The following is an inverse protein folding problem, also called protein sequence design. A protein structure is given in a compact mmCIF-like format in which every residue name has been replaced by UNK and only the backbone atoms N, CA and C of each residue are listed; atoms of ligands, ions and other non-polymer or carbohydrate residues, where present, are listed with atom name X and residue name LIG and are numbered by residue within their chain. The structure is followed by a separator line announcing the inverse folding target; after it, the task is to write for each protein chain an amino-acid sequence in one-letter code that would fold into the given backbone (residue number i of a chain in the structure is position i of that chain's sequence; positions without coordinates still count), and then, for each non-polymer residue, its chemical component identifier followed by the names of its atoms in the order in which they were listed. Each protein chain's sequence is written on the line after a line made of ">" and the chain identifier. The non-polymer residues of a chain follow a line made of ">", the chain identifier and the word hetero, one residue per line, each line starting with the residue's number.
data_IF_766834795217
#
_entry.id   IF_766834795217
#
_cell.length_a   1.000
_cell.length_b   1.000
_cell.length_c   1.000
_cell.angle_alpha   90.00
_cell.angle_beta   90.00
_cell.angle_gamma   90.00
#
_symmetry.space_group_name_H-M   'P 1'
#
loop_
_entity.id
_entity.type
_entity.pdbx_description
1 polymer ?
#
# COMPACT_ATOMS: atom_id res chain seq x y z
N UNK A 1 46.78 15.73 8.79
CA UNK A 1 46.52 14.57 8.42
C UNK A 1 45.38 14.27 9.30
N UNK A 2 45.57 14.90 11.00
CA UNK A 2 44.25 13.85 11.31
C UNK A 2 42.79 14.80 11.35
N UNK A 3 42.88 15.81 9.96
CA UNK A 3 41.54 16.46 10.22
C UNK A 3 41.12 15.91 9.14
N UNK A 4 41.83 15.51 7.78
CA UNK A 4 41.34 15.02 6.51
C UNK A 4 40.71 13.53 7.04
N UNK A 5 41.57 12.66 7.92
CA UNK A 5 40.80 11.70 8.17
C UNK A 5 39.91 11.47 8.17
N UNK A 6 39.29 12.37 9.41
CA UNK A 6 38.30 12.68 10.25
C UNK A 6 37.01 12.94 9.00
N UNK A 7 37.28 13.58 8.23
CA UNK A 7 36.27 14.01 7.29
C UNK A 7 36.05 13.00 5.96
N UNK A 8 37.04 12.53 6.24
CA UNK A 8 36.97 11.25 5.44
C UNK A 8 35.86 10.27 5.80
N UNK A 9 36.34 10.19 7.16
CA UNK A 9 35.31 9.13 8.15
C UNK A 9 33.65 9.46 8.26
N UNK A 10 33.57 11.06 8.49
CA UNK A 10 32.47 11.80 8.54
C UNK A 10 31.62 11.08 7.28
N UNK A 11 32.02 11.42 5.66
CA UNK A 11 31.84 11.25 4.69
C UNK A 11 31.57 9.81 4.11
N UNK A 12 32.26 8.79 4.80
CA UNK A 12 31.57 7.45 4.67
C UNK A 12 31.02 6.87 6.09
N UNK A 13 30.73 7.42 7.33
CA UNK A 13 29.66 7.02 7.40
C UNK A 13 28.16 7.94 7.10
N UNK A 14 28.04 8.99 6.96
CA UNK A 14 26.84 9.85 6.11
C UNK A 14 26.75 8.90 4.70
N UNK A 15 27.66 8.49 3.76
CA UNK A 15 27.30 7.86 2.93
C UNK A 15 26.95 6.14 2.55
N UNK A 16 27.03 5.77 4.27
CA UNK A 16 26.34 4.63 4.50
C UNK A 16 25.03 4.83 5.14
N UNK A 17 24.84 5.80 5.44
CA UNK A 17 23.60 6.17 6.44
C UNK A 17 22.06 6.55 5.53
N UNK A 18 22.68 7.48 4.08
CA UNK A 18 21.70 7.97 3.36
C UNK A 18 21.11 7.19 1.85
N UNK A 19 21.45 5.97 1.67
CA UNK A 19 21.04 4.83 0.98
C UNK A 19 20.41 3.93 1.19
N UNK A 20 19.39 3.64 1.99
CA UNK A 20 18.99 2.62 2.29
C UNK A 20 18.51 1.83 1.11
N UNK A 21 19.22 0.82 0.57
CA UNK A 21 18.26 0.15 -0.54
C UNK A 21 16.75 -1.12 -0.48
N UNK A 22 15.74 -0.76 -0.63
CA UNK A 22 15.00 -1.88 -0.57
C UNK A 22 14.52 -2.47 -1.59
N UNK A 23 13.81 -3.81 -1.36
CA UNK A 23 12.84 -4.44 -2.36
C UNK A 23 11.49 -4.75 -1.79
N UNK A 24 10.91 -4.30 -3.09
CA UNK A 24 8.93 -4.37 -2.75
C UNK A 24 8.95 -5.84 -3.04
N UNK A 25 8.56 -6.33 -2.17
CA UNK A 25 8.27 -7.90 -2.11
C UNK A 25 6.61 -7.91 -2.47
N UNK A 26 6.28 -8.72 -3.26
CA UNK A 26 5.16 -8.33 -3.33
C UNK A 26 4.09 -9.51 -2.21
N UNK A 27 3.29 -8.83 -1.26
CA UNK A 27 2.13 -9.55 -0.59
C UNK A 27 0.88 -10.11 -1.11
N UNK A 28 0.44 -8.92 -2.12
CA UNK A 28 -0.67 -9.29 -3.15
C UNK A 28 -0.60 -8.38 -4.66
N UNK A 29 -1.29 -9.35 -5.37
CA UNK A 29 -1.21 -9.25 -7.08
C UNK A 29 -2.46 -9.23 -7.27
N UNK A 30 -3.22 -8.39 -8.13
CA UNK A 30 -4.57 -8.44 -8.81
C UNK A 30 -4.35 -7.59 -10.33
N UNK A 31 -3.99 -8.87 -11.15
CA UNK A 31 -3.90 -8.97 -12.52
C UNK A 31 -5.31 -8.58 -13.47
N UNK A 32 -6.36 -7.90 -12.72
CA UNK A 32 -7.47 -7.96 -13.51
C UNK A 32 -7.42 -6.16 -13.94
N UNK A 33 -8.33 -5.57 -14.01
CA UNK A 33 -8.58 -3.89 -14.73
C UNK A 33 -7.93 -2.40 -14.11
N UNK A 34 -8.21 -3.03 -12.67
CA UNK A 34 -7.36 -2.04 -12.19
C UNK A 34 -6.14 -2.16 -11.14
N UNK A 35 -5.02 -3.37 -12.15
CA UNK A 35 -4.11 -3.38 -11.28
C UNK A 35 -3.31 -3.37 -10.25
N UNK A 36 -4.00 -3.27 -9.46
CA UNK A 36 -3.07 -3.24 -7.50
C UNK A 36 -2.47 -4.14 -7.05
N UNK A 37 -1.76 -3.93 -6.36
CA UNK A 37 -0.75 -4.68 -5.32
C UNK A 37 -0.52 -4.28 -3.91
N UNK A 38 -0.10 -4.92 -2.86
CA UNK A 38 0.51 -4.67 -1.72
C UNK A 38 2.10 -5.16 -1.61
N UNK A 39 2.80 -4.49 -1.18
CA UNK A 39 3.93 -4.47 -1.56
C UNK A 39 4.84 -4.28 0.36
N UNK A 40 5.99 -5.23 0.72
CA UNK A 40 6.50 -5.19 1.67
C UNK A 40 7.99 -4.21 1.02
N UNK A 41 8.13 -3.41 1.86
CA UNK A 41 9.20 -2.25 1.80
C UNK A 41 10.57 -3.46 2.58
N UNK A 42 11.33 -4.84 1.97
CA UNK A 42 12.00 -5.32 2.53
C UNK A 42 13.80 -4.57 2.19
N UNK A 43 14.53 -4.23 3.43
CA UNK A 43 15.80 -3.81 3.46
C UNK A 43 16.83 -4.67 2.71
N UNK A 44 17.35 -4.01 1.39
CA UNK A 44 18.54 -5.58 0.96
C UNK A 44 19.49 -5.59 1.88
N UNK A 45 20.16 -4.56 2.28
CA UNK A 45 21.53 -4.13 2.60
C UNK A 45 21.35 -3.57 4.34
N UNK A 46 22.10 -4.54 5.33
CA UNK A 46 22.03 -4.29 6.68
C UNK A 46 20.79 -4.99 7.47
N UNK A 47 20.30 -6.50 7.77
CA UNK A 47 19.46 -6.66 7.89
C UNK A 47 19.54 -6.76 9.40
N UNK A 48 20.83 -6.46 10.35
CA UNK A 48 20.92 -5.95 11.67
C UNK A 48 20.07 -4.92 12.12
N UNK A 49 19.75 -3.75 11.69
CA UNK A 49 18.93 -3.05 12.17
C UNK A 49 17.64 -3.39 12.35
N UNK A 50 16.83 -3.18 13.88
CA UNK A 50 15.53 -2.84 14.01
C UNK A 50 14.58 -2.28 13.26
N UNK A 51 14.31 -2.31 11.71
CA UNK A 51 13.50 -1.57 11.27
C UNK A 51 11.82 -1.67 10.93
N UNK A 52 11.02 -0.83 11.78
CA UNK A 52 9.41 -1.12 11.44
C UNK A 52 9.24 -1.57 9.49
N UNK A 53 8.43 -2.80 10.02
CA UNK A 53 8.40 -3.13 8.52
C UNK A 53 7.01 -2.11 7.76
N UNK A 54 7.63 -1.85 6.61
CA UNK A 54 6.87 -0.69 5.98
C UNK A 54 6.10 -1.71 5.01
N UNK A 55 4.85 -1.07 4.38
CA UNK A 55 4.15 -1.72 3.09
C UNK A 55 3.73 -0.34 2.28
N UNK A 56 3.03 -0.72 1.13
CA UNK A 56 2.51 0.58 0.37
C UNK A 56 1.40 -0.55 -0.62
N UNK A 57 0.59 0.02 -0.76
CA UNK A 57 -0.84 -0.43 -1.71
C UNK A 57 -0.73 0.88 -3.13
N UNK A 58 -0.88 0.09 -3.77
CA UNK A 58 -0.62 0.85 -5.34
C UNK A 58 -1.82 0.06 -5.81
N UNK A 59 -1.85 1.33 -6.85
CA UNK A 59 -2.29 1.33 -8.28
C UNK A 59 -2.25 1.56 -9.50
N UNK A 60 -2.66 1.60 -10.46
CA UNK A 60 -2.64 2.55 -11.79
C UNK A 60 -3.64 3.57 -12.55
N UNK A 61 -3.37 4.49 -12.50
CA UNK A 61 -4.60 5.44 -13.21
C UNK A 61 -3.69 5.59 -14.77
N UNK A 62 -4.74 6.22 -15.31
CA UNK A 62 -4.76 6.87 -16.42
C UNK A 62 -4.43 8.60 -16.62
N UNK A 63 -3.35 8.97 -17.58
CA UNK A 63 -3.36 10.76 -17.67
C UNK A 63 -4.48 10.45 -19.06
N UNK A 64 -4.84 9.79 -20.01
CA UNK A 64 -5.94 9.94 -20.85
C UNK A 64 -7.07 8.86 -21.07
N UNK A 65 -8.20 8.81 -21.72
CA UNK A 65 -8.90 7.67 -21.74
C UNK A 65 -8.23 6.69 -22.31
N UNK A 66 -7.53 6.72 -22.82
CA UNK A 66 -6.37 6.06 -23.93
C UNK A 66 -5.46 4.89 -22.60
N UNK A 67 -6.16 3.71 -22.66
CA UNK A 67 -5.42 2.62 -22.07
C UNK A 67 -3.97 2.06 -21.91
N UNK A 68 -3.77 2.16 -23.48
CA UNK A 68 -2.26 1.29 -24.08
C UNK A 68 -1.26 2.83 -24.23
N UNK A 69 -1.97 3.91 -23.21
CA UNK A 69 -0.33 5.12 -23.46
C UNK A 69 -0.86 6.36 -22.99
N UNK A 70 -0.15 5.90 -21.42
CA UNK A 70 -0.52 6.84 -20.35
C UNK A 70 -0.64 6.18 -18.68
N UNK A 71 -0.67 5.06 -18.62
CA UNK A 71 -1.17 4.40 -17.26
C UNK A 71 0.31 4.56 -16.34
N UNK A 72 -0.05 5.33 -15.31
CA UNK A 72 1.14 5.74 -14.54
C UNK A 72 0.61 4.91 -12.99
N UNK A 73 1.79 4.33 -12.23
CA UNK A 73 1.63 3.50 -10.84
C UNK A 73 1.38 4.63 -9.96
N UNK A 74 0.46 4.42 -8.80
CA UNK A 74 0.46 5.71 -7.64
C UNK A 74 0.57 4.65 -6.58
N UNK A 75 1.11 5.02 -5.95
CA UNK A 75 0.93 4.85 -4.27
C UNK A 75 -0.20 5.37 -3.26
N UNK A 76 -0.97 4.94 -2.98
CA UNK A 76 -2.37 5.43 -2.67
C UNK A 76 -2.56 5.32 -1.22
N UNK A 77 -1.57 4.57 -0.49
CA UNK A 77 -1.41 4.19 0.72
C UNK A 77 -0.17 3.52 1.46
N UNK A 78 0.91 4.13 2.24
CA UNK A 78 1.54 3.64 2.82
C UNK A 78 1.82 4.10 4.76
N UNK A 79 2.17 2.81 5.13
CA UNK A 79 2.31 2.89 6.70
C UNK A 79 2.90 1.12 6.76
N UNK A 80 3.17 1.67 8.41
CA UNK A 80 3.39 0.43 8.88
C UNK A 80 2.64 -0.78 8.91
N UNK A 81 3.41 -1.98 9.50
CA UNK A 81 2.44 -3.10 9.96
C UNK A 81 1.12 -2.82 10.34
N UNK A 82 1.31 -1.99 11.25
CA UNK A 82 0.33 -1.67 12.18
C UNK A 82 -1.24 -1.25 11.41
N UNK A 83 -0.74 0.05 10.69
CA UNK A 83 -1.69 1.27 10.10
C UNK A 83 -2.07 0.10 8.83
N UNK A 84 -1.22 -0.47 8.13
CA UNK A 84 -1.46 -1.34 6.77
C UNK A 84 -2.50 -2.13 7.47
N UNK A 85 -2.59 -3.10 8.80
CA UNK A 85 -3.67 -3.82 9.51
C UNK A 85 -4.71 -3.11 9.09
N UNK A 86 -4.98 -1.99 10.27
CA UNK A 86 -6.06 -1.02 10.17
C UNK A 86 -6.64 -0.33 9.40
N UNK A 87 -5.66 -0.39 8.45
CA UNK A 87 -6.48 0.40 7.09
C UNK A 87 -7.54 -0.43 6.33
N UNK A 88 -6.41 -2.03 6.11
CA UNK A 88 -7.47 -2.80 5.46
C UNK A 88 -8.66 -3.27 6.17
N UNK A 89 -8.44 -3.07 7.50
CA UNK A 89 -9.67 -4.37 8.46
C UNK A 89 -10.54 -2.85 8.53
N UNK A 90 -10.62 -1.72 8.86
CA UNK A 90 -11.70 -0.42 8.50
C UNK A 90 -12.32 -0.73 6.69
N UNK A 91 -11.65 -0.93 6.02
CA UNK A 91 -11.99 -1.16 4.69
C UNK A 91 -13.04 -1.68 3.94
N UNK A 92 -12.18 -3.20 5.07
CA UNK A 92 -13.47 -4.09 5.09
C UNK A 92 -14.49 -3.97 5.86
N UNK A 93 -14.58 -3.63 7.54
CA UNK A 93 -15.79 -3.27 8.28
C UNK A 93 -16.72 -2.16 7.38
N UNK A 94 -15.96 -1.51 6.94
CA UNK A 94 -16.84 -0.15 6.23
C UNK A 94 -17.90 -0.69 4.94
N UNK A 95 -17.11 -1.65 4.11
CA UNK A 95 -18.01 -2.66 2.77
C UNK A 95 -18.86 -2.99 3.47
N UNK A 96 -18.90 -4.14 4.58
CA UNK A 96 -19.73 -5.07 5.10
C UNK A 96 -20.78 -4.34 5.77
N UNK A 97 -20.57 -3.31 6.60
CA UNK A 97 -21.78 -2.33 7.69
C UNK A 97 -22.34 -2.06 6.49
N UNK A 98 -21.92 -1.07 5.25
CA UNK A 98 -22.91 -0.65 4.44
C UNK A 98 -23.03 -1.49 2.94
N UNK A 99 -22.70 -2.88 3.34
CA UNK A 99 -23.25 -3.52 2.27
C UNK A 99 -24.46 -3.56 1.31
N UNK A 100 -25.65 -2.78 1.83
CA UNK A 100 -26.70 -2.91 0.87
C UNK A 100 -27.24 -1.21 0.56
N UNK A 101 -26.01 -0.46 1.02
CA UNK A 101 -26.30 0.96 0.54
C UNK A 101 -25.67 1.44 -0.60
N UNK A 102 -25.71 2.13 -1.04
CA UNK A 102 -25.19 3.09 -2.57
C UNK A 102 -24.78 4.76 -1.86
N UNK A 103 -24.18 4.82 -2.81
CA UNK A 103 -22.93 6.43 -2.50
C UNK A 103 -22.42 6.65 -1.01
N UNK A 104 -21.98 5.78 -0.55
CA UNK A 104 -21.65 6.14 1.29
C UNK A 104 -20.14 6.35 0.72
N UNK A 105 -19.73 7.72 1.48
CA UNK A 105 -18.27 8.11 1.46
C UNK A 105 -18.00 8.00 3.00
N UNK A 106 -16.42 7.90 2.81
CA UNK A 106 -15.97 8.00 4.37
C UNK A 106 -14.40 8.41 3.77
N UNK A 107 -13.69 8.84 5.05
CA UNK A 107 -12.27 8.66 4.91
C UNK A 107 -11.84 7.64 5.95
N UNK A 108 -10.49 6.74 5.09
CA UNK A 108 -9.82 5.74 6.06
C UNK A 108 -8.36 6.17 6.10
N UNK A 109 -7.67 6.48 7.36
CA UNK A 109 -6.30 6.70 6.99
C UNK A 109 -6.42 7.68 6.01
N UNK A 110 -7.05 8.99 6.15
CA UNK A 110 -7.16 10.01 5.02
C UNK A 110 -7.24 9.52 3.43
N UNK A 111 -7.53 8.65 3.34
CA UNK A 111 -7.84 7.93 2.29
C UNK A 111 -9.39 7.60 1.84
N UNK A 112 -9.84 8.50 0.72
CA UNK A 112 -11.06 8.56 0.92
C UNK A 112 -12.21 6.92 -0.06
N UNK A 113 -12.83 6.55 0.19
CA UNK A 113 -13.28 5.42 0.34
C UNK A 113 -14.87 5.96 0.00
N UNK A 114 -15.57 5.08 -1.11
CA UNK A 114 -17.28 5.01 -1.26
C UNK A 114 -17.28 3.47 -1.70
N UNK A 115 -18.37 3.43 -1.01
CA UNK A 115 -19.64 2.25 -1.39
C UNK A 115 -20.06 2.85 -2.74
N UNK A 116 -20.04 1.93 -3.87
CA UNK A 116 -20.78 2.28 -5.12
C UNK A 116 -21.15 0.79 -6.07
N UNK A 117 -22.51 1.19 -6.19
CA UNK A 117 -22.75 -0.05 -7.25
C UNK A 117 -22.58 0.14 -8.96
N UNK A 118 -21.63 -0.99 -9.21
CA UNK A 118 -21.69 -1.00 -10.66
C UNK A 118 -21.62 -2.72 -11.04
N UNK A 119 -22.58 -1.88 -12.43
CA UNK A 119 -23.28 -3.91 -12.87
C UNK A 119 -23.67 -4.67 -11.99
N UNK A 120 -24.77 -4.17 -11.03
CA UNK A 120 -25.56 -4.43 -10.04
C UNK A 120 -24.74 -5.40 -9.06
N UNK A 121 -23.34 -5.02 -8.64
CA UNK A 121 -22.13 -5.82 -7.80
C UNK A 121 -21.96 -4.23 -6.73
N UNK A 122 -22.06 -4.48 -5.77
CA UNK A 122 -21.75 -3.68 -4.75
C UNK A 122 -20.10 -3.62 -4.67
N UNK A 123 -19.49 -2.72 -4.75
CA UNK A 123 -18.35 -2.30 -5.20
C UNK A 123 -17.75 -1.05 -3.96
N UNK A 124 -16.78 -1.44 -3.49
CA UNK A 124 -15.90 -0.45 -2.44
C UNK A 124 -14.33 0.32 -3.10
N UNK A 125 -14.81 1.48 -3.48
CA UNK A 125 -14.03 2.51 -4.64
C UNK A 125 -13.07 3.15 -3.31
N UNK A 126 -11.98 3.09 -3.79
CA UNK A 126 -10.82 3.52 -3.20
C UNK A 126 -9.96 4.84 -4.40
N UNK A 127 -10.10 5.92 -3.68
CA UNK A 127 -9.46 6.99 -4.34
C UNK A 127 -8.39 7.35 -3.64
N UNK A 128 -7.33 7.69 -4.62
CA UNK A 128 -5.53 8.60 -4.58
C UNK A 128 -5.98 9.79 -4.01
N UNK A 129 -4.90 10.01 -4.26
CA UNK A 129 -4.55 12.05 -3.95
C UNK A 129 -5.30 12.86 -4.94
N UNK A 130 -5.67 12.36 -5.80
CA UNK A 130 -6.07 13.32 -7.10
C UNK A 130 -7.99 12.76 -7.10
N UNK A 131 -7.98 12.45 -6.36
CA UNK A 131 -9.63 12.17 -6.30
C UNK A 131 -10.34 11.50 -7.39
N UNK A 132 -9.09 10.63 -8.24
CA UNK A 132 -9.47 9.75 -8.80
C UNK A 132 -9.62 8.21 -8.49
N UNK A 133 -10.71 7.43 -8.72
CA UNK A 133 -10.81 5.87 -8.53
C UNK A 133 -9.83 5.15 -8.70
N UNK A 134 -8.64 4.44 -8.00
CA UNK A 134 -7.49 3.97 -8.52
C UNK A 134 -7.95 2.45 -8.26
N UNK A 135 -9.00 1.94 -7.64
CA UNK A 135 -9.43 0.54 -7.42
C UNK A 135 -11.33 0.47 -6.70
N UNK A 136 -11.85 -0.87 -7.74
CA UNK A 136 -13.06 -0.89 -7.54
C UNK A 136 -13.12 -2.57 -6.82
N UNK A 137 -13.24 -3.24 -5.46
CA UNK A 137 -13.32 -4.17 -5.36
C UNK A 137 -14.27 -4.23 -4.76
N UNK A 138 -14.97 -5.83 -4.92
CA UNK A 138 -15.89 -5.98 -3.84
C UNK A 138 -15.46 -6.44 -2.50
N UNK A 139 -16.47 -6.70 -1.31
CA UNK A 139 -15.92 -6.77 -0.15
C UNK A 139 -15.28 -8.14 0.26
N UNK A 140 -15.51 -8.91 -0.86
CA UNK A 140 -14.78 -10.30 -0.94
C UNK A 140 -13.60 -9.90 -1.40
N UNK A 141 -13.02 -9.06 -2.38
CA UNK A 141 -11.71 -9.15 -2.34
C UNK A 141 -11.00 -8.49 -2.15
N UNK A 142 -11.72 -7.23 -1.10
CA UNK A 142 -10.99 -6.82 0.11
C UNK A 142 -10.67 -7.60 1.04
N UNK A 143 -11.56 -8.47 1.35
CA UNK A 143 -11.11 -9.60 2.37
C UNK A 143 -10.05 -10.54 1.99
N UNK A 144 -9.57 -10.90 0.83
CA UNK A 144 -9.17 -11.81 0.55
C UNK A 144 -7.74 -10.88 0.76
N UNK A 145 -7.55 -9.67 0.18
CA UNK A 145 -6.27 -8.95 0.27
C UNK A 145 -5.64 -8.87 1.86
N UNK A 146 -6.64 -8.45 2.92
CA UNK A 146 -6.61 -8.25 4.18
C UNK A 146 -5.92 -10.10 4.94
N UNK A 147 -6.45 -10.99 3.98
CA UNK A 147 -6.30 -12.00 4.35
C UNK A 147 -5.15 -12.71 4.20
N UNK A 148 -4.50 -12.48 3.10
CA UNK A 148 -3.08 -12.47 2.28
C UNK A 148 -2.50 -11.35 3.19
N UNK A 149 -2.50 -10.55 3.25
CA UNK A 149 -1.93 -9.51 4.19
C UNK A 149 -1.24 -9.93 5.66
N UNK A 150 -2.13 -10.22 6.26
CA UNK A 150 -2.02 -11.16 7.86
C UNK A 150 -1.39 -12.54 7.47
N UNK A 151 -1.68 -13.15 6.76
CA UNK A 151 -0.88 -14.80 5.92
C UNK A 151 0.82 -13.93 6.04
N UNK A 152 0.95 -13.40 5.28
CA UNK A 152 2.05 -12.87 4.77
C UNK A 152 3.02 -12.20 6.39
N UNK A 153 2.54 -11.34 7.10
CA UNK A 153 2.52 -11.34 8.43
C UNK A 153 2.88 -12.57 9.17
N UNK A 154 2.03 -13.30 9.82
CA UNK A 154 2.23 -14.32 10.17
C UNK A 154 3.53 -15.33 9.78
N UNK A 155 3.50 -15.73 8.66
CA UNK A 155 4.70 -16.16 8.37
C UNK A 155 5.67 -15.73 8.31
N UNK A 156 6.52 -14.75 8.82
CA UNK A 156 7.34 -13.40 8.39
C UNK A 156 7.57 -13.25 9.88
N UNK A 157 6.79 -13.65 11.04
CA UNK A 157 6.86 -13.06 12.56
C UNK A 157 7.06 -11.55 13.02
N UNK A 158 6.34 -11.04 11.63
CA UNK A 158 6.29 -9.17 11.81
C UNK A 158 4.66 -9.06 12.57
N UNK A 159 5.03 -8.15 13.39
CA UNK A 159 4.05 -7.95 14.75
C UNK A 159 2.91 -6.81 13.42
N UNK A 160 1.63 -6.86 13.31
CA UNK A 160 0.57 -6.18 12.87
C UNK A 160 -0.69 -5.59 13.84
N UNK A 161 -0.60 -6.09 14.93
CA UNK A 161 -2.10 -5.87 15.69
C UNK A 161 -1.50 -5.18 17.11
#
# INVERSE_FOLDING_TARGET
>A
MKKIILMALVCIVSANLFSQTYKLETVFFDNLSDKTYLSHWKLIENEKQAQTDIFSLWGYQNYFDSRDDGSYEVEYFRGNSKEVYQFLSRIVAFSEKYKNEDNIVTYISNVQVKISTYFGYKNTLVYDKEHKVICRFTLKRWSEILAKYVSYCDNRNINYK
#
